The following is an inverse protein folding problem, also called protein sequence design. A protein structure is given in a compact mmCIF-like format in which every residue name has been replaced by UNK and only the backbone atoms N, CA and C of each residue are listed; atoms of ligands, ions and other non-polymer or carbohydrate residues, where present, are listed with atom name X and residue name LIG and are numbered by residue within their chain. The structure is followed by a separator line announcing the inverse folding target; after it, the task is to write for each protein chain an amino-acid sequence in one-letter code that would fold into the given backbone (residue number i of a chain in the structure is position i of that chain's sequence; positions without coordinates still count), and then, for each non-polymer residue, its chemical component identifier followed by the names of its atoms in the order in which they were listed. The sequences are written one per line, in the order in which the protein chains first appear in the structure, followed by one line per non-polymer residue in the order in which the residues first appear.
data_IF_424963831412
#
_entry.id   IF_424963831412
#
_cell.length_a   1.000
_cell.length_b   1.000
_cell.length_c   1.000
_cell.angle_alpha   90.00
_cell.angle_beta   90.00
_cell.angle_gamma   90.00
#
_symmetry.space_group_name_H-M   'P 1'
#
loop_
_entity.id
_entity.type
_entity.pdbx_description
1 polymer ?
#
# COMPACT_ATOMS: atom_id res chain seq x y z
N UNK A 1 -47.20 30.26 61.92
CA UNK A 1 -47.11 29.31 60.54
C UNK A 1 -46.65 30.66 59.35
N UNK A 2 -45.44 30.24 59.85
CA UNK A 2 -44.19 31.18 58.39
C UNK A 2 -43.45 30.11 57.56
N UNK A 3 -44.00 29.90 56.41
CA UNK A 3 -43.50 29.83 55.19
C UNK A 3 -42.15 30.15 54.67
N UNK A 4 -40.93 29.07 54.74
CA UNK A 4 -39.58 30.07 54.73
C UNK A 4 -39.48 29.06 52.97
N UNK A 5 -39.48 29.63 52.15
CA UNK A 5 -38.67 29.22 50.67
C UNK A 5 -37.27 28.90 50.81
N UNK A 6 -37.11 27.92 50.08
CA UNK A 6 -35.83 26.85 49.80
C UNK A 6 -35.31 27.43 48.54
N UNK A 7 -34.09 28.29 48.45
CA UNK A 7 -33.43 28.65 47.40
C UNK A 7 -32.84 27.56 46.79
N UNK A 8 -33.44 27.37 45.18
CA UNK A 8 -32.77 26.07 44.43
C UNK A 8 -31.43 26.70 44.29
N UNK A 9 -30.03 26.15 44.75
CA UNK A 9 -28.75 26.55 44.13
C UNK A 9 -28.67 25.33 42.78
N UNK A 10 -28.44 26.62 41.79
CA UNK A 10 -27.94 26.10 40.82
C UNK A 10 -26.42 25.28 40.97
N UNK A 11 -26.57 23.87 41.14
CA UNK A 11 -25.43 23.15 40.85
C UNK A 11 -24.98 23.27 39.62
N UNK A 12 -23.53 24.15 39.15
CA UNK A 12 -22.89 24.63 38.55
C UNK A 12 -22.11 23.52 37.81
N UNK A 13 -22.70 21.81 37.30
CA UNK A 13 -21.75 20.30 37.29
C UNK A 13 -20.53 20.96 36.39
N UNK A 14 -18.91 20.44 36.73
CA UNK A 14 -18.22 20.63 36.05
C UNK A 14 -18.05 19.91 34.63
N UNK A 15 -18.64 19.97 33.98
CA UNK A 15 -18.74 19.13 32.59
C UNK A 15 -18.45 19.37 31.21
N UNK A 16 -17.56 20.96 31.80
CA UNK A 16 -16.38 21.57 31.03
C UNK A 16 -15.20 21.27 30.54
N UNK A 17 -14.29 20.22 31.58
CA UNK A 17 -12.82 20.11 31.66
C UNK A 17 -12.41 18.96 30.77
N UNK A 18 -13.50 18.21 30.25
CA UNK A 18 -12.99 16.49 29.81
C UNK A 18 -12.43 17.29 27.82
N UNK A 19 -12.87 17.89 27.71
CA UNK A 19 -12.82 18.45 26.04
C UNK A 19 -11.25 19.14 25.76
N UNK A 20 -10.89 19.95 26.82
CA UNK A 20 -9.81 21.02 26.54
C UNK A 20 -7.90 20.01 26.06
N UNK A 21 -8.05 18.93 26.82
CA UNK A 21 -6.64 17.82 27.19
C UNK A 21 -6.73 16.82 25.61
N UNK A 22 -7.98 16.72 25.17
CA UNK A 22 -7.95 15.59 23.84
C UNK A 22 -7.15 16.49 22.47
N UNK A 23 -7.05 18.02 22.52
CA UNK A 23 -6.90 18.16 21.26
C UNK A 23 -5.44 18.09 20.75
N UNK A 24 -4.88 18.95 21.77
CA UNK A 24 -3.30 18.83 21.92
C UNK A 24 -2.82 17.90 21.84
N UNK A 25 -3.28 16.52 21.85
CA UNK A 25 -3.39 15.16 22.05
C UNK A 25 -2.99 14.43 20.62
N UNK A 26 -4.14 14.61 19.99
CA UNK A 26 -4.94 14.40 18.46
C UNK A 26 -4.04 14.99 17.44
N UNK A 27 -3.46 16.89 17.49
CA UNK A 27 -2.88 16.92 16.89
C UNK A 27 -1.15 16.52 16.97
N UNK A 28 -1.12 16.79 18.05
CA UNK A 28 0.67 15.59 18.09
C UNK A 28 0.55 14.55 17.46
N UNK A 29 -0.88 13.50 17.55
CA UNK A 29 -0.75 12.42 16.58
C UNK A 29 -0.73 12.47 15.43
N UNK A 30 -1.82 13.34 14.80
CA UNK A 30 -1.83 13.36 13.44
C UNK A 30 -0.19 14.12 12.98
N UNK A 31 0.48 14.63 13.76
CA UNK A 31 1.68 15.09 13.14
C UNK A 31 2.76 14.25 13.33
N UNK A 32 2.65 13.50 14.31
CA UNK A 32 3.49 12.22 14.37
C UNK A 32 3.43 11.27 12.97
N UNK A 33 1.90 11.04 12.91
CA UNK A 33 1.78 9.89 11.84
C UNK A 33 2.09 10.75 10.44
N UNK A 34 1.58 11.82 10.41
CA UNK A 34 2.39 12.26 8.70
C UNK A 34 3.58 12.47 9.02
N UNK A 35 4.62 12.78 9.62
CA UNK A 35 6.18 12.26 9.97
C UNK A 35 6.66 11.04 9.45
N UNK A 36 5.88 9.95 9.31
CA UNK A 36 6.12 8.75 9.11
C UNK A 36 6.48 8.68 7.61
N UNK A 37 5.66 9.78 6.66
CA UNK A 37 6.09 9.83 5.26
C UNK A 37 7.47 10.16 4.67
N UNK A 38 8.12 11.20 5.51
CA UNK A 38 9.27 11.27 5.28
C UNK A 38 10.48 10.62 6.38
N UNK A 39 10.18 9.35 6.93
CA UNK A 39 10.97 8.34 6.93
C UNK A 39 11.47 7.52 6.13
N UNK A 40 12.96 7.80 5.76
CA UNK A 40 13.51 6.49 4.39
C UNK A 40 13.42 5.16 4.51
N UNK A 41 11.96 4.73 4.68
CA UNK A 41 11.86 3.06 4.28
C UNK A 41 13.08 2.95 3.31
N UNK A 42 13.87 1.59 3.43
CA UNK A 42 14.45 0.72 2.41
C UNK A 42 13.69 0.70 1.19
N UNK A 43 14.03 1.07 -0.12
CA UNK A 43 12.70 0.75 -1.27
C UNK A 43 14.00 0.41 -2.32
N UNK A 44 15.18 -0.18 -2.46
CA UNK A 44 16.08 -0.96 -3.04
C UNK A 44 15.60 -2.11 -3.87
N UNK A 45 14.81 -2.37 -3.16
CA UNK A 45 14.07 -3.91 -3.71
C UNK A 45 12.76 -4.07 -3.89
N UNK A 46 12.14 -4.98 -4.68
CA UNK A 46 10.54 -4.56 -5.19
C UNK A 46 9.64 -5.00 -3.78
N UNK A 47 10.53 -6.18 -3.12
CA UNK A 47 9.67 -6.49 -1.92
C UNK A 47 9.71 -5.28 -0.70
N UNK A 48 10.51 -4.70 -0.66
CA UNK A 48 10.68 -3.34 0.03
C UNK A 48 9.98 -2.04 -0.06
N UNK A 49 10.17 -1.86 -1.50
CA UNK A 49 9.00 -1.20 -2.45
C UNK A 49 7.38 -1.41 -1.69
N UNK A 50 7.28 -2.82 -2.39
CA UNK A 50 5.46 -3.07 -2.10
C UNK A 50 5.50 -2.88 -0.87
N UNK A 51 6.34 -3.11 0.74
CA UNK A 51 6.20 -2.91 1.72
C UNK A 51 6.05 -1.84 2.17
N UNK A 52 6.85 -0.85 1.62
CA UNK A 52 6.42 0.81 1.68
C UNK A 52 5.79 1.11 1.10
N UNK A 53 4.86 0.66 0.00
CA UNK A 53 3.85 1.39 -0.89
C UNK A 53 2.69 0.52 0.32
N UNK A 54 2.29 -0.51 0.82
CA UNK A 54 1.30 -1.03 1.46
C UNK A 54 1.02 -0.28 3.29
N UNK A 55 2.30 0.04 3.38
CA UNK A 55 2.44 1.26 4.84
C UNK A 55 1.55 2.49 4.50
N UNK A 56 1.35 2.86 3.20
CA UNK A 56 0.67 4.23 3.05
C UNK A 56 -1.26 3.67 4.02
N UNK A 57 -1.82 2.33 3.37
CA UNK A 57 -3.36 1.89 4.05
C UNK A 57 -3.24 2.07 5.43
N UNK A 58 -2.79 1.78 6.36
CA UNK A 58 -2.63 1.65 7.16
C UNK A 58 -2.37 3.36 7.93
N UNK A 59 -1.12 4.04 7.52
CA UNK A 59 -0.92 5.10 8.03
C UNK A 59 -2.13 6.04 7.88
N UNK A 60 -2.94 6.29 6.50
CA UNK A 60 -3.95 6.90 6.46
C UNK A 60 -5.47 6.42 6.99
N UNK A 61 -5.47 4.94 7.01
CA UNK A 61 -6.24 4.66 7.78
C UNK A 61 -6.00 5.64 9.50
N UNK A 62 -4.88 5.56 10.32
CA UNK A 62 -4.98 5.56 11.42
C UNK A 62 -5.25 7.56 11.50
N UNK A 63 -4.62 8.55 10.25
CA UNK A 63 -5.12 9.61 9.81
C UNK A 63 -5.92 9.94 9.59
N UNK A 64 -7.39 9.16 9.20
CA UNK A 64 -8.95 9.39 8.90
C UNK A 64 -9.69 9.31 10.35
N UNK A 65 -8.95 8.61 11.16
CA UNK A 65 -9.57 8.47 12.66
C UNK A 65 -9.20 9.43 13.10
N UNK A 66 -8.00 9.68 13.17
CA UNK A 66 -7.61 11.06 13.95
C UNK A 66 -8.34 12.09 13.66
N UNK A 67 -8.72 12.36 12.19
CA UNK A 67 -9.27 13.73 11.44
C UNK A 67 -10.89 13.96 11.67
N UNK A 68 -11.62 12.57 12.12
CA UNK A 68 -12.69 12.48 12.75
C UNK A 68 -12.77 12.68 13.96
N UNK A 69 -12.04 12.42 14.86
CA UNK A 69 -11.79 13.06 16.46
C UNK A 69 -11.74 14.72 16.39
N UNK A 70 -10.71 15.06 16.04
CA UNK A 70 -10.19 16.59 16.10
C UNK A 70 -11.40 17.38 15.02
N UNK A 71 -12.10 17.09 14.13
CA UNK A 71 -12.90 17.71 13.69
C UNK A 71 -14.63 17.50 15.01
N UNK A 72 -14.48 16.37 15.65
CA UNK A 72 -15.11 16.51 16.81
C UNK A 72 -15.30 17.35 18.24
N UNK A 73 -13.93 17.59 17.93
CA UNK A 73 -13.26 18.55 19.52
C UNK A 73 -13.41 19.95 18.87
N UNK A 74 -12.94 20.52 17.66
CA UNK A 74 -13.01 21.45 17.38
C UNK A 74 -14.23 22.18 17.49
N UNK A 75 -15.32 21.82 17.60
CA UNK A 75 -16.74 22.25 17.99
C UNK A 75 -17.55 22.16 16.40
N UNK A 76 -19.04 21.67 16.63
CA UNK A 76 -19.40 21.69 15.29
C UNK A 76 -20.14 22.52 14.79
N UNK A 77 -19.77 23.20 13.48
CA UNK A 77 -20.75 24.27 12.56
C UNK A 77 -22.18 23.82 13.11
N UNK A 78 -23.24 24.86 13.31
CA UNK A 78 -24.27 24.61 13.72
C UNK A 78 -24.99 24.01 12.78
N UNK A 79 -25.84 22.64 12.56
CA UNK A 79 -26.09 21.89 11.61
C UNK A 79 -24.84 21.14 11.24
N UNK A 80 -24.06 20.60 11.21
CA UNK A 80 -23.54 19.79 10.57
C UNK A 80 -23.76 18.44 11.48
N UNK A 81 -24.22 17.50 10.57
CA UNK A 81 -24.22 15.88 10.75
C UNK A 81 -22.92 14.96 10.87
N UNK A 82 -23.45 14.28 11.78
CA UNK A 82 -22.05 13.17 11.97
C UNK A 82 -21.38 12.89 10.89
N UNK A 83 -22.13 12.84 9.90
CA UNK A 83 -21.86 12.17 8.81
C UNK A 83 -20.78 13.24 7.85
N UNK A 84 -21.22 14.35 7.97
CA UNK A 84 -20.34 15.50 7.79
C UNK A 84 -18.60 15.26 8.44
N UNK A 85 -19.05 14.82 9.09
CA UNK A 85 -17.06 14.70 9.64
C UNK A 85 -16.51 13.55 8.86
N UNK A 86 -17.24 12.63 8.54
CA UNK A 86 -16.55 11.33 7.63
C UNK A 86 -16.52 12.06 6.89
N UNK A 87 -17.30 13.15 6.15
CA UNK A 87 -16.74 13.55 4.67
C UNK A 87 -15.94 14.05 4.75
N UNK A 88 -15.20 15.22 5.85
CA UNK A 88 -14.69 15.84 6.04
C UNK A 88 -13.45 15.29 6.32
N UNK A 89 -13.13 14.65 6.69
CA UNK A 89 -12.18 13.32 7.33
C UNK A 89 -12.05 12.99 5.99
N UNK A 90 -12.66 12.45 5.35
CA UNK A 90 -12.15 11.73 3.56
C UNK A 90 -11.59 12.91 2.69
N UNK A 91 -12.29 14.13 2.54
CA UNK A 91 -11.50 14.80 2.08
C UNK A 91 -10.17 15.35 2.71
N UNK A 92 -9.82 15.36 4.03
CA UNK A 92 -8.36 15.52 4.78
C UNK A 92 -7.93 14.48 4.20
N UNK A 93 -8.06 13.41 3.96
CA UNK A 93 -7.41 12.36 4.22
C UNK A 93 -6.80 12.42 2.38
N UNK A 94 -7.82 13.00 1.59
CA UNK A 94 -7.60 13.06 0.26
C UNK A 94 -6.58 13.94 -0.41
N UNK A 95 -7.03 14.98 0.26
CA UNK A 95 -5.76 16.45 0.54
C UNK A 95 -4.99 16.37 1.07
N UNK A 96 -4.54 15.52 1.69
CA UNK A 96 -2.92 15.25 2.58
C UNK A 96 -2.46 14.47 1.54
N UNK A 97 -3.01 13.50 1.15
CA UNK A 97 -2.51 12.20 0.07
C UNK A 97 -1.77 12.91 -1.01
N UNK A 98 -2.59 13.49 -1.97
CA UNK A 98 -2.07 14.18 -2.75
C UNK A 98 -1.10 15.06 -2.64
N UNK A 99 -1.43 15.68 -1.45
CA UNK A 99 -0.38 16.82 -1.34
C UNK A 99 1.14 16.59 -0.67
N UNK A 100 1.00 14.93 0.16
CA UNK A 100 2.31 14.37 0.04
C UNK A 100 3.04 13.90 -0.81
N UNK A 101 2.46 13.31 -2.34
CA UNK A 101 2.66 13.36 -2.90
C UNK A 101 3.27 14.38 -3.89
N UNK A 102 2.81 15.69 -4.00
CA UNK A 102 2.70 16.96 -4.52
C UNK A 102 4.15 17.49 -4.03
N UNK A 103 4.77 17.56 -3.00
CA UNK A 103 5.52 17.70 -1.74
C UNK A 103 6.95 16.52 -2.44
N UNK A 104 6.46 15.42 -2.64
CA UNK A 104 7.44 14.42 -2.92
C UNK A 104 7.97 14.61 -4.31
N UNK A 105 7.50 15.10 -5.46
CA UNK A 105 7.76 15.97 -6.52
C UNK A 105 8.78 16.52 -6.68
N UNK A 106 9.29 17.23 -5.29
CA UNK A 106 10.05 18.48 -5.34
C UNK A 106 11.55 17.77 -4.50
N UNK A 107 11.26 16.85 -3.86
CA UNK A 107 12.08 16.12 -3.43
C UNK A 107 13.22 15.20 -4.38
N UNK A 108 14.50 15.94 -3.93
CA UNK A 108 15.23 14.79 -5.01
C UNK A 108 15.22 13.25 -4.56
N UNK A 109 15.76 12.30 -5.47
CA UNK A 109 15.83 11.28 -5.61
C UNK A 109 14.02 10.32 -5.31
N UNK A 110 12.62 10.94 -5.20
CA UNK A 110 11.61 10.54 -5.08
C UNK A 110 10.86 11.18 -6.55
N UNK A 111 10.16 10.02 -6.57
CA UNK A 111 9.35 9.77 -8.16
C UNK A 111 7.69 9.60 -7.18
N UNK A 112 6.81 10.87 -7.63
CA UNK A 112 5.27 10.73 -7.34
C UNK A 112 4.52 9.31 -7.91
N UNK A 113 3.83 8.43 -7.41
CA UNK A 113 3.08 7.03 -8.06
C UNK A 113 1.88 7.96 -7.53
N UNK A 114 0.93 7.91 -8.27
CA UNK A 114 -0.57 8.07 -8.72
C UNK A 114 -1.62 6.76 -7.85
N UNK A 115 -0.52 5.59 -7.37
CA UNK A 115 -0.84 4.94 -6.54
C UNK A 115 -0.77 4.85 -5.02
N UNK A 116 0.19 5.69 -4.46
CA UNK A 116 0.01 6.03 -3.01
C UNK A 116 -0.74 6.99 -2.47
N UNK A 117 -1.41 7.93 -3.23
CA UNK A 117 -3.09 8.61 -3.25
C UNK A 117 -4.07 7.36 -3.60
N UNK A 118 -4.23 6.73 -4.32
CA UNK A 118 -4.80 5.80 -4.58
C UNK A 118 -4.86 4.81 -2.79
N UNK A 119 -3.70 4.57 -2.39
CA UNK A 119 -3.57 3.47 -1.39
C UNK A 119 -3.91 4.31 -0.01
N UNK A 120 -4.05 5.92 -0.31
CA UNK A 120 -3.93 6.55 1.09
C UNK A 120 -5.68 6.40 1.14
N UNK A 121 -6.13 7.19 0.30
CA UNK A 121 -7.55 7.02 -0.11
C UNK A 121 -8.71 5.33 0.43
N UNK A 122 -7.82 4.32 -0.18
CA UNK A 122 -8.19 3.28 0.52
C UNK A 122 -7.98 3.05 2.20
N UNK A 123 -7.13 3.02 2.48
CA UNK A 123 -7.10 3.16 4.10
C UNK A 123 -7.95 4.10 4.73
N UNK A 124 -7.82 5.21 4.34
CA UNK A 124 -9.18 6.01 4.55
C UNK A 124 -10.68 5.85 4.57
N UNK A 125 -11.05 5.24 3.07
CA UNK A 125 -12.02 4.91 3.54
C UNK A 125 -12.68 3.34 3.78
N UNK A 126 -11.51 2.52 3.73
CA UNK A 126 -11.38 1.20 5.16
C UNK A 126 -11.98 1.82 6.75
N UNK A 127 -11.04 2.60 7.19
CA UNK A 127 -11.12 3.01 8.51
C UNK A 127 -12.70 3.90 8.90
N UNK A 128 -12.82 5.19 7.96
CA UNK A 128 -13.82 5.68 7.82
C UNK A 128 -15.65 4.58 7.74
N UNK A 129 -15.31 3.44 6.67
CA UNK A 129 -16.54 2.98 6.96
C UNK A 129 -16.60 1.75 7.71
N UNK A 130 -15.63 1.41 8.32
CA UNK A 130 -15.92 0.60 9.49
C UNK A 130 -15.83 1.16 10.94
N UNK A 131 -15.97 2.33 11.08
CA UNK A 131 -15.75 3.51 12.16
C UNK A 131 -17.22 3.72 12.17
N UNK A 132 -18.02 4.17 10.95
CA UNK A 132 -19.39 4.69 11.05
C UNK A 132 -20.54 3.52 10.97
N UNK A 133 -20.15 1.90 11.02
CA UNK A 133 -20.76 0.94 11.41
C UNK A 133 -20.96 0.88 12.85
N UNK A 134 -20.43 1.65 13.58
CA UNK A 134 -20.21 1.27 15.19
C UNK A 134 -20.59 2.75 15.59
N UNK A 135 -20.95 3.85 14.66
CA UNK A 135 -20.71 4.98 15.30
C UNK A 135 -22.64 5.34 15.62
N UNK A 136 -22.94 5.73 16.82
CA UNK A 136 -23.94 5.97 17.62
C UNK A 136 -24.66 7.42 17.24
N UNK A 137 -24.15 8.24 16.49
CA UNK A 137 -24.06 9.42 16.53
C UNK A 137 -24.72 10.28 14.83
N UNK A 138 -24.11 8.60 14.32
CA UNK A 138 -25.14 8.51 12.76
C UNK A 138 -26.78 8.87 13.11
N UNK A 139 -26.78 9.45 11.87
CA UNK A 139 -28.41 10.06 11.60
C UNK A 139 -29.42 8.52 11.10
N UNK A 140 -30.53 8.72 11.52
CA UNK A 140 -31.51 7.17 11.73
C UNK A 140 -31.06 6.55 10.15
N UNK A 141 -30.95 7.73 9.16
CA UNK A 141 -30.40 6.72 7.47
C UNK A 141 -29.65 6.15 7.51
N UNK A 142 -28.57 6.68 7.76
CA UNK A 142 -27.52 5.67 8.07
C UNK A 142 -27.14 4.93 9.26
N UNK A 143 -27.98 4.93 10.42
CA UNK A 143 -28.41 3.33 11.40
C UNK A 143 -28.71 2.78 10.52
N UNK A 144 -29.45 2.39 9.53
CA UNK A 144 -29.99 1.06 8.73
C UNK A 144 -28.45 0.56 8.21
N UNK A 145 -27.35 1.22 8.06
CA UNK A 145 -26.16 0.80 7.23
C UNK A 145 -24.99 -0.03 8.90
N UNK A 146 -25.72 0.05 9.77
CA UNK A 146 -24.83 -0.41 11.26
C UNK A 146 -26.23 -1.87 11.93
N UNK A 147 -27.02 -2.08 11.15
CA UNK A 147 -27.68 -3.06 11.26
C UNK A 147 -27.31 -4.22 10.26
N UNK A 148 -27.32 -5.64 10.98
CA UNK A 148 -27.24 -6.62 9.73
C UNK A 148 -28.07 -6.79 8.27
N UNK A 149 -27.63 -7.08 7.01
CA UNK A 149 -26.44 -7.39 6.56
C UNK A 149 -25.86 -6.35 6.51
N UNK A 150 -25.91 -5.18 6.59
CA UNK A 150 -25.31 -4.68 5.80
C UNK A 150 -23.72 -3.74 6.50
N UNK A 151 -23.58 -4.21 7.97
CA UNK A 151 -22.26 -4.06 8.54
C UNK A 151 -21.55 -4.81 8.11
N UNK A 152 -21.88 -5.91 8.06
CA UNK A 152 -20.99 -7.41 7.01
C UNK A 152 -20.55 -6.84 5.87
N UNK A 153 -21.10 -6.69 5.33
CA UNK A 153 -20.73 -6.29 3.72
C UNK A 153 -19.93 -5.10 3.87
N UNK A 154 -20.23 -4.11 4.57
CA UNK A 154 -19.03 -2.78 4.66
C UNK A 154 -17.82 -3.73 5.58
N UNK A 155 -17.87 -4.31 6.51
CA UNK A 155 -16.33 -4.70 6.99
C UNK A 155 -15.80 -5.99 6.18
N UNK A 156 -16.53 -6.62 5.52
CA UNK A 156 -16.19 -7.61 4.40
C UNK A 156 -15.33 -6.77 3.34
N UNK A 157 -16.24 -6.27 2.80
CA UNK A 157 -15.72 -5.13 1.47
C UNK A 157 -14.15 -4.38 1.86
N UNK A 158 -14.27 -3.99 3.13
CA UNK A 158 -12.84 -3.22 3.19
C UNK A 158 -11.73 -4.04 3.98
N UNK A 159 -12.06 -5.18 4.43
CA UNK A 159 -11.14 -6.58 4.68
C UNK A 159 -10.62 -6.85 3.45
N UNK A 160 -11.02 -6.89 2.55
CA UNK A 160 -11.06 -7.23 0.84
C UNK A 160 -9.89 -6.39 0.38
N UNK A 161 -10.31 -4.85 0.65
CA UNK A 161 -9.85 -3.90 0.01
C UNK A 161 -8.14 -3.81 0.46
N UNK A 162 -8.15 -4.62 2.02
CA UNK A 162 -6.83 -4.12 2.62
C UNK A 162 -6.20 -5.45 2.43
N UNK A 163 -6.46 -6.90 1.82
CA UNK A 163 -6.11 -8.01 1.47
C UNK A 163 -5.76 -7.42 0.21
N UNK A 164 -6.07 -6.96 -1.22
CA UNK A 164 -5.57 -6.61 -2.13
C UNK A 164 -5.00 -5.53 -2.17
N UNK A 165 -4.73 -4.40 -1.32
CA UNK A 165 -3.58 -3.89 -0.47
C UNK A 165 -2.30 -4.33 -0.60
N UNK A 166 -2.79 -5.79 0.08
CA UNK A 166 -1.17 -6.16 0.43
C UNK A 166 -0.67 -7.40 -0.39
N UNK A 167 -1.58 -7.67 -1.41
CA UNK A 167 -1.26 -8.80 -2.20
C UNK A 167 -0.27 -8.39 -2.90
N UNK A 168 0.43 -7.34 -3.73
CA UNK A 168 1.93 -7.04 -4.00
C UNK A 168 2.91 -7.31 -2.76
N UNK A 169 3.14 -7.23 -1.60
CA UNK A 169 4.16 -7.33 -0.53
C UNK A 169 3.89 -8.96 -0.60
N UNK A 170 2.35 -9.72 -0.62
CA UNK A 170 2.60 -11.19 -0.43
C UNK A 170 2.93 -11.86 -1.35
N UNK A 171 3.04 -11.53 -2.80
CA UNK A 171 3.60 -12.00 -4.21
C UNK A 171 4.85 -11.78 -3.95
N UNK A 172 5.68 -10.35 -3.42
CA UNK A 172 7.11 -10.06 -3.88
C UNK A 172 7.72 -10.98 -2.42
N UNK A 173 6.98 -11.21 -2.06
CA UNK A 173 7.98 -11.66 -0.66
C UNK A 173 7.89 -13.40 -0.86
N UNK A 174 6.95 -13.95 -1.73
CA UNK A 174 7.09 -15.44 -2.04
C UNK A 174 7.83 -15.12 -3.06
N UNK A 175 7.75 -14.50 -3.88
CA UNK A 175 9.00 -14.32 -5.35
C UNK A 175 10.42 -14.01 -4.63
N UNK A 176 10.73 -13.44 -4.08
CA UNK A 176 12.11 -13.69 -3.10
C UNK A 176 12.07 -14.72 -2.48
N UNK A 177 11.64 -15.26 -2.04
CA UNK A 177 11.82 -16.71 -1.01
C UNK A 177 11.94 -17.64 -1.82
N UNK A 178 11.07 -17.98 -3.66
CA UNK A 178 11.27 -18.68 -4.02
C UNK A 178 12.87 -18.45 -4.70
N UNK A 179 12.93 -16.85 -5.36
CA UNK A 179 14.53 -17.38 -5.88
C UNK A 179 15.74 -17.64 -4.70
N UNK A 180 15.60 -17.18 -3.69
CA UNK A 180 16.59 -17.39 -2.68
C UNK A 180 16.62 -18.96 -2.58
N UNK A 181 15.70 -19.92 -2.78
CA UNK A 181 15.81 -21.34 -2.44
C UNK A 181 16.14 -21.72 -3.86
N UNK A 182 15.98 -21.49 -4.95
CA UNK A 182 16.15 -22.02 -5.86
C UNK A 182 17.84 -21.44 -6.49
N UNK A 183 18.05 -20.76 -6.08
CA UNK A 183 19.58 -20.54 -5.84
C UNK A 183 20.89 -21.62 -5.54
N UNK A 184 21.31 -22.17 -6.74
CA UNK A 184 22.14 -21.03 -7.86
C UNK A 184 21.58 -21.14 -9.15
N UNK A 185 20.18 -21.11 -9.36
CA UNK A 185 19.65 -21.16 -10.23
C UNK A 185 18.86 -19.78 -10.62
N UNK A 186 19.35 -19.22 -11.35
CA UNK A 186 18.98 -17.75 -11.84
C UNK A 186 17.99 -17.76 -12.65
N UNK A 187 17.93 -18.44 -13.51
CA UNK A 187 16.01 -18.23 -14.56
C UNK A 187 16.16 -19.52 -15.65
N UNK A 188 15.16 -20.22 -15.32
CA UNK A 188 14.84 -21.64 -16.12
C UNK A 188 13.77 -20.99 -17.00
N UNK A 189 13.26 -20.33 -17.20
CA UNK A 189 11.77 -19.68 -18.02
C UNK A 189 10.94 -20.86 -17.63
N UNK A 190 10.76 -21.48 -16.77
CA UNK A 190 9.95 -22.51 -16.67
C UNK A 190 8.81 -22.42 -14.98
N UNK A 191 9.27 -21.11 -14.43
CA UNK A 191 8.17 -20.20 -13.42
C UNK A 191 8.33 -19.26 -13.68
N UNK A 192 6.89 -19.03 -13.24
CA UNK A 192 6.00 -17.77 -13.54
C UNK A 192 6.72 -16.70 -12.22
N UNK A 193 7.74 -17.28 -11.04
CA UNK A 193 8.53 -16.48 -10.49
C UNK A 193 9.39 -16.09 -10.44
N UNK A 194 10.29 -16.95 -11.22
CA UNK A 194 11.45 -16.39 -11.78
C UNK A 194 11.74 -15.62 -12.48
N UNK A 195 10.30 -15.58 -13.70
CA UNK A 195 10.13 -14.21 -14.30
C UNK A 195 10.06 -13.24 -14.07
N UNK A 196 9.48 -12.62 -12.27
CA UNK A 196 9.14 -11.69 -12.19
C UNK A 196 10.44 -10.99 -12.09
N UNK A 197 11.27 -11.21 -11.71
CA UNK A 197 13.09 -10.63 -11.80
C UNK A 197 13.70 -10.42 -13.74
N UNK A 198 12.84 -11.14 -14.38
CA UNK A 198 13.80 -11.04 -15.90
C UNK A 198 12.70 -10.21 -16.35
N UNK A 199 13.51 -8.51 -16.91
CA UNK A 199 12.81 -7.97 -18.11
C UNK A 199 13.76 -7.74 -19.05
N UNK A 200 13.01 -7.96 -20.06
CA UNK A 200 12.94 -7.46 -21.58
C UNK A 200 13.73 -5.74 -21.68
N UNK A 201 15.05 -6.42 -22.50
CA UNK A 201 15.81 -4.67 -22.77
C UNK A 201 15.45 -4.45 -24.41
N UNK A 202 15.08 -3.53 -24.90
CA UNK A 202 15.20 -3.75 -26.48
C UNK A 202 15.32 -5.01 -27.00
N UNK A 203 14.31 -5.42 -26.52
CA UNK A 203 14.16 -7.05 -26.86
C UNK A 203 12.47 -7.29 -26.60
N UNK A 204 12.11 -8.70 -27.21
CA UNK A 204 10.94 -9.45 -26.78
C UNK A 204 11.24 -10.68 -26.12
N UNK A 205 10.75 -11.08 -25.17
CA UNK A 205 11.32 -12.46 -24.31
C UNK A 205 9.60 -13.11 -24.41
N UNK A 206 9.92 -14.09 -24.91
CA UNK A 206 8.70 -15.15 -25.14
C UNK A 206 9.12 -16.85 -24.47
N UNK A 207 8.10 -17.79 -23.83
CA UNK A 207 8.12 -18.80 -23.43
C UNK A 207 8.05 -19.32 -24.53
N UNK A 208 8.88 -20.75 -24.83
CA UNK A 208 8.88 -21.52 -25.87
C UNK A 208 9.09 -23.17 -25.48
N UNK A 209 8.47 -24.31 -26.21
CA UNK A 209 9.22 -25.47 -26.23
C UNK A 209 10.95 -25.19 -26.63
N UNK A 210 11.69 -25.94 -26.27
CA UNK A 210 13.50 -26.00 -26.77
C UNK A 210 13.10 -26.33 -28.30
N UNK A 211 14.09 -25.58 -29.17
CA UNK A 211 14.09 -26.13 -30.65
C UNK A 211 15.03 -27.40 -31.05
N UNK A 212 15.18 -27.82 -32.03
CA UNK A 212 15.28 -28.61 -32.63
C UNK A 212 17.15 -29.19 -32.10
N UNK A 213 17.52 -28.27 -32.43
CA UNK A 213 19.05 -28.21 -31.90
C UNK A 213 19.48 -28.10 -30.42
N UNK A 214 18.69 -28.04 -29.59
CA UNK A 214 18.85 -28.20 -27.92
C UNK A 214 19.01 -29.14 -27.64
N UNK A 215 20.39 -29.24 -27.40
CA UNK A 215 20.97 -31.11 -26.83
C UNK A 215 20.74 -30.93 -25.37
N UNK A 216 20.57 -30.17 -24.72
CA UNK A 216 20.59 -30.12 -23.02
C UNK A 216 19.45 -30.30 -22.52
N UNK A 217 18.96 -31.34 -21.90
CA UNK A 217 17.78 -31.38 -20.95
C UNK A 217 17.88 -31.05 -19.49
N UNK A 218 17.55 -29.85 -19.57
CA UNK A 218 16.97 -29.40 -17.93
C UNK A 218 15.38 -28.39 -17.70
N UNK A 219 14.84 -28.43 -18.75
CA UNK A 219 13.73 -27.65 -18.92
C UNK A 219 12.98 -28.20 -19.77
N UNK A 220 11.80 -28.08 -19.30
CA UNK A 220 10.45 -28.41 -20.24
C UNK A 220 10.15 -26.95 -21.52
N UNK A 221 10.56 -25.75 -21.27
CA UNK A 221 10.52 -24.53 -22.04
C UNK A 221 12.13 -23.95 -22.07
N UNK A 222 12.20 -23.03 -22.86
CA UNK A 222 13.23 -21.74 -22.98
C UNK A 222 12.73 -20.14 -22.94
N UNK A 223 13.86 -19.40 -22.76
CA UNK A 223 13.39 -17.90 -23.12
C UNK A 223 14.26 -18.12 -24.90
N UNK A 224 13.09 -17.87 -25.78
CA UNK A 224 13.11 -17.03 -26.84
C UNK A 224 13.28 -15.51 -26.67
N UNK A 225 14.15 -15.28 -26.79
CA UNK A 225 14.61 -13.43 -27.39
C UNK A 225 14.27 -13.04 -28.51
N UNK A 226 14.14 -12.18 -29.17
CA UNK A 226 14.33 -11.39 -29.98
C UNK A 226 14.56 -9.80 -30.03
N UNK A 227 15.96 -9.50 -30.46
CA UNK A 227 16.38 -8.58 -30.63
C UNK A 227 16.13 -8.04 -31.30
N UNK A 228 15.72 -6.20 -30.99
CA UNK A 228 15.26 -5.15 -31.88
C UNK A 228 16.92 -4.17 -32.01
N UNK A 229 16.59 -3.49 -33.44
CA UNK A 229 17.55 -2.75 -33.62
C UNK A 229 17.51 -1.50 -32.33
N UNK A 230 18.01 -1.57 -31.63
CA UNK A 230 18.24 -0.88 -30.62
C UNK A 230 19.72 -0.51 -29.66
N UNK A 231 20.17 0.15 -29.26
CA UNK A 231 21.20 0.09 -27.76
C UNK A 231 21.23 -0.47 -27.38
N UNK A 232 22.05 -1.94 -27.27
CA UNK A 232 22.18 -3.11 -25.98
C UNK A 232 20.89 -3.50 -25.39
N UNK A 233 20.47 -4.65 -26.87
CA UNK A 233 18.93 -5.45 -26.27
C UNK A 233 19.61 -5.89 -25.96
N UNK A 234 19.08 -6.93 -24.88
CA UNK A 234 19.18 -7.69 -23.87
C UNK A 234 17.82 -8.57 -23.04
N UNK A 235 18.24 -9.07 -22.24
CA UNK A 235 17.72 -9.41 -20.85
C UNK A 235 18.11 -9.36 -19.89
N UNK A 236 17.76 -8.94 -18.44
CA UNK A 236 18.29 -8.29 -17.37
C UNK A 236 17.28 -9.38 -15.97
N UNK A 237 18.17 -9.39 -15.43
CA UNK A 237 18.17 -10.45 -13.84
C UNK A 237 18.15 -9.29 -12.96
N UNK A 238 16.94 -8.58 -12.42
CA UNK A 238 17.00 -7.77 -11.62
C UNK A 238 17.27 -8.20 -10.51
N UNK A 239 17.51 -7.69 -9.29
CA UNK A 239 17.71 -8.48 -7.69
C UNK A 239 18.10 -9.62 -7.70
N UNK A 240 19.08 -10.78 -8.55
CA UNK A 240 19.69 -11.97 -8.08
C UNK A 240 19.74 -12.24 -6.65
N UNK A 241 20.07 -13.18 -5.88
CA UNK A 241 20.33 -13.43 -5.29
C UNK A 241 21.24 -12.58 -4.57
N UNK A 242 21.96 -12.33 -3.33
CA UNK A 242 22.72 -11.43 -3.26
C UNK A 242 23.88 -12.23 -2.78
N UNK A 243 23.43 -13.32 -1.98
CA UNK A 243 24.99 -14.14 -1.48
C UNK A 243 25.59 -15.08 -2.63
N UNK A 244 26.66 -15.06 -3.42
CA UNK A 244 27.12 -16.26 -4.06
C UNK A 244 28.54 -16.47 -3.66
N UNK A 245 28.95 -16.32 -2.49
CA UNK A 245 29.74 -17.15 -2.05
C UNK A 245 30.35 -18.49 -1.89
N UNK A 246 31.18 -19.15 -2.51
CA UNK A 246 31.31 -20.52 -2.37
C UNK A 246 30.77 -21.07 -3.93
N UNK A 247 30.56 -20.12 -5.11
CA UNK A 247 30.35 -20.43 -5.62
C UNK A 247 31.43 -19.66 -6.80
N UNK A 248 32.20 -20.68 -8.02
CA UNK A 248 33.37 -20.09 -8.93
C UNK A 248 33.14 -19.93 -10.18
N UNK A 249 31.41 -20.26 -10.91
CA UNK A 249 31.75 -19.99 -12.47
C UNK A 249 29.73 -19.79 -12.67
N UNK A 250 29.69 -19.24 -13.73
CA UNK A 250 28.56 -18.55 -14.38
C UNK A 250 28.29 -19.20 -15.27
N UNK A 251 27.11 -19.77 -15.92
CA UNK A 251 27.23 -20.83 -16.58
C UNK A 251 25.26 -20.39 -17.29
N UNK A 252 25.89 -20.55 -18.69
CA UNK A 252 24.41 -19.68 -19.36
C UNK A 252 24.58 -20.80 -20.23
N UNK A 253 23.48 -21.17 -21.13
CA UNK A 253 23.02 -21.88 -22.23
C UNK A 253 22.40 -21.10 -23.81
N UNK A 254 22.91 -21.00 -24.44
CA UNK A 254 22.30 -19.98 -25.85
C UNK A 254 22.28 -21.08 -27.13
N UNK A 255 21.32 -20.95 -27.97
CA UNK A 255 21.49 -21.33 -28.66
C UNK A 255 20.63 -20.20 -29.96
N UNK A 256 21.77 -19.96 -30.86
CA UNK A 256 20.96 -19.14 -32.17
C UNK A 256 20.49 -19.73 -33.43
N UNK A 257 19.21 -19.59 -33.40
CA UNK A 257 19.14 -19.97 -35.12
C UNK A 257 19.71 -19.30 -35.72
N UNK A 258 20.70 -18.27 -35.68
CA UNK A 258 21.13 -17.35 -36.74
C UNK A 258 22.19 -18.32 -37.73
N UNK A 259 22.08 -18.61 -38.81
CA UNK A 259 22.98 -19.08 -39.33
C UNK A 259 24.82 -18.70 -38.80
N UNK A 260 25.20 -17.75 -38.67
CA UNK A 260 26.54 -17.48 -38.31
C UNK A 260 26.23 -17.10 -36.44
N UNK A 261 27.55 -17.29 -35.85
CA UNK A 261 27.97 -16.84 -34.78
C UNK A 261 27.45 -15.39 -34.78
N UNK A 262 26.78 -14.84 -33.59
CA UNK A 262 26.58 -13.11 -32.98
C UNK A 262 27.43 -13.25 -31.72
N UNK A 263 27.93 -12.35 -31.53
CA UNK A 263 28.88 -12.26 -30.40
C UNK A 263 27.23 -11.56 -29.22
N UNK A 264 27.58 -11.87 -28.35
CA UNK A 264 26.54 -11.44 -27.15
C UNK A 264 27.21 -9.98 -26.69
#
# INVERSE_FOLDING_TARGET
MVWRKEDKETVNGPCLQAGQYGLPGFLVLLLGLLTLLWIPVPSHTFLWKAVNNFCHVPLFAGVAIVLVHLIRQLGEPRGWSAASHYAVALAGVVVLGAGSEGIQFYTPGRYPDVSDVLLDIVGGLCALGVGATADPRLSERWRRWQVAPRKHVVRIVSGGLVLAALSPVIIWAYATWHRDHQFPILCQFSSVWDMRFVQAIGSDLSIVSPPSGWTRSSGETVGRIVFHPTNYPGIRINEPSPDWRGYERFSLEIYSEWPTPQPL
#
